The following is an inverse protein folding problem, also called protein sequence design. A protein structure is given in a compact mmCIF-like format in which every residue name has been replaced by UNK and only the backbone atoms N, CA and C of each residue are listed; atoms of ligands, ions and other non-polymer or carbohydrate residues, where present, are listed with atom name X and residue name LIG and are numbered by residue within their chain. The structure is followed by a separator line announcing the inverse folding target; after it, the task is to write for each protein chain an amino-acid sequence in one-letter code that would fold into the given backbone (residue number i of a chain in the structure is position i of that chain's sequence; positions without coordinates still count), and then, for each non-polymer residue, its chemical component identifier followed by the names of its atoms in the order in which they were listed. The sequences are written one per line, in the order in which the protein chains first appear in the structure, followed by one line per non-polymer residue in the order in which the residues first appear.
data_IF_411667533824
#
_entry.id   IF_411667533824
#
_cell.length_a   1.000
_cell.length_b   1.000
_cell.length_c   1.000
_cell.angle_alpha   90.00
_cell.angle_beta   90.00
_cell.angle_gamma   90.00
#
_symmetry.space_group_name_H-M   'P 1'
#
loop_
_entity.id
_entity.type
_entity.pdbx_description
1 polymer ?
#
# COMPACT_ATOMS: atom_id res chain seq x y z
N UNK A 1 64.38 31.12 33.81
CA UNK A 1 63.57 30.45 34.32
C UNK A 1 62.67 30.96 32.33
N UNK A 2 62.64 30.05 31.58
CA UNK A 2 62.01 30.22 30.34
C UNK A 2 61.02 30.07 30.30
N UNK A 3 59.63 31.08 29.68
CA UNK A 3 58.11 31.17 30.46
C UNK A 3 57.90 30.49 29.08
N UNK A 4 56.92 29.67 29.61
CA UNK A 4 56.02 28.65 28.78
C UNK A 4 55.13 29.49 27.74
N UNK A 5 55.65 29.03 26.15
CA UNK A 5 54.79 29.59 25.19
C UNK A 5 52.75 29.53 26.20
N UNK A 6 52.38 30.53 25.59
CA UNK A 6 50.69 30.46 25.91
C UNK A 6 49.84 29.39 25.13
N UNK A 7 48.95 29.12 25.59
CA UNK A 7 47.98 28.17 24.68
C UNK A 7 47.21 29.17 24.14
N UNK A 8 47.46 28.74 22.59
CA UNK A 8 47.07 29.61 21.62
C UNK A 8 45.21 29.03 21.56
N UNK A 9 44.54 30.06 20.89
CA UNK A 9 42.81 29.97 20.88
C UNK A 9 42.23 28.82 20.88
N UNK A 10 41.59 27.83 21.48
CA UNK A 10 40.49 26.62 21.01
C UNK A 10 40.29 26.88 19.90
N UNK A 11 39.97 26.23 18.67
CA UNK A 11 38.92 26.05 17.56
C UNK A 11 37.91 26.53 17.83
N UNK A 12 36.57 27.10 17.78
CA UNK A 12 35.72 27.07 17.76
C UNK A 12 34.68 25.87 17.23
N UNK A 13 33.96 25.49 18.87
CA UNK A 13 33.24 24.14 18.67
C UNK A 13 32.51 24.32 17.58
N UNK A 14 32.39 22.62 16.63
CA UNK A 14 31.59 22.69 15.52
C UNK A 14 30.08 22.87 15.77
N UNK A 15 29.23 23.54 14.91
CA UNK A 15 27.72 23.76 15.25
C UNK A 15 27.24 22.48 15.67
N UNK A 16 26.71 22.63 17.09
CA UNK A 16 25.47 21.35 17.52
C UNK A 16 24.53 21.09 16.46
N UNK A 17 24.46 20.13 16.35
CA UNK A 17 23.51 19.78 15.19
C UNK A 17 21.99 20.15 15.60
N UNK A 18 21.48 20.99 14.88
CA UNK A 18 19.88 21.18 14.89
C UNK A 18 19.33 19.62 15.71
N UNK A 19 18.75 20.01 17.02
CA UNK A 19 18.21 19.50 17.63
C UNK A 19 16.62 19.54 17.33
N UNK A 20 16.58 18.06 16.20
CA UNK A 20 15.35 17.93 15.52
C UNK A 20 14.16 17.43 16.71
N UNK A 21 13.64 18.38 17.19
CA UNK A 21 12.43 17.99 18.00
C UNK A 21 11.66 17.18 17.25
N UNK A 22 10.91 15.86 17.47
CA UNK A 22 9.83 15.48 16.58
C UNK A 22 8.28 15.90 17.40
N UNK A 23 7.92 16.82 16.48
CA UNK A 23 5.99 17.52 16.66
C UNK A 23 5.64 16.61 15.92
N UNK A 24 4.15 16.30 16.58
CA UNK A 24 3.22 16.16 16.07
C UNK A 24 2.29 17.17 15.13
N UNK A 25 2.06 16.91 13.57
CA UNK A 25 1.66 18.17 13.16
C UNK A 25 0.24 17.50 12.89
N UNK A 26 -0.63 17.95 13.70
CA UNK A 26 -2.08 18.12 13.29
C UNK A 26 -2.68 18.12 12.12
N UNK A 27 -2.33 19.24 11.19
CA UNK A 27 -2.35 20.09 10.02
C UNK A 27 -1.98 18.32 9.12
N UNK A 28 -1.33 17.20 9.53
CA UNK A 28 -1.16 15.99 8.82
C UNK A 28 -2.38 15.16 8.60
N UNK A 29 -3.15 15.04 9.72
CA UNK A 29 -4.37 14.17 10.31
C UNK A 29 -5.04 13.95 8.69
N UNK A 30 -5.66 14.77 8.20
CA UNK A 30 -6.27 14.34 6.86
C UNK A 30 -5.43 13.34 5.76
N UNK A 31 -4.14 13.81 5.43
CA UNK A 31 -3.52 13.11 4.93
C UNK A 31 -3.63 11.46 5.49
N UNK A 32 -3.06 11.13 6.81
CA UNK A 32 -3.15 10.36 7.15
C UNK A 32 -4.31 9.70 7.15
N UNK A 33 -5.36 10.30 7.27
CA UNK A 33 -7.08 9.49 7.86
C UNK A 33 -7.23 9.56 6.40
N UNK A 34 -7.14 9.95 5.61
CA UNK A 34 -6.74 9.07 4.11
C UNK A 34 -6.76 7.85 3.24
N UNK A 35 -5.29 7.77 4.07
CA UNK A 35 -3.90 6.78 3.50
C UNK A 35 -5.21 5.66 4.23
N UNK A 36 -5.42 5.38 5.80
CA UNK A 36 -5.75 4.53 6.18
C UNK A 36 -7.12 4.20 6.03
N UNK A 37 -8.16 5.09 5.13
CA UNK A 37 -9.30 5.09 4.73
C UNK A 37 -9.67 4.01 3.90
N UNK A 38 -8.55 4.78 2.89
CA UNK A 38 -8.30 3.95 1.37
C UNK A 38 -7.95 2.44 1.46
N UNK A 39 -6.49 2.58 3.31
CA UNK A 39 -5.90 0.95 3.09
C UNK A 39 -7.29 -0.11 3.70
N UNK A 40 -8.64 0.43 4.14
CA UNK A 40 -9.33 -0.45 5.40
C UNK A 40 -10.21 -0.62 3.75
N UNK A 41 -10.88 0.12 2.94
CA UNK A 41 -11.82 0.37 2.34
C UNK A 41 -11.21 -0.88 0.78
N UNK A 42 -9.64 -0.71 0.50
CA UNK A 42 -8.90 -1.74 -0.16
C UNK A 42 -8.62 -3.43 0.46
N UNK A 43 -8.55 -3.44 1.71
CA UNK A 43 -9.06 -4.38 2.59
C UNK A 43 -10.25 -5.10 2.13
N UNK A 44 -11.07 -4.31 2.55
CA UNK A 44 -12.31 -5.04 2.15
C UNK A 44 -12.54 -5.87 0.67
N UNK A 45 -11.81 -4.75 -0.37
CA UNK A 45 -12.14 -5.18 -1.91
C UNK A 45 -11.10 -6.64 -1.59
N UNK A 46 -10.00 -6.75 -1.26
CA UNK A 46 -9.01 -7.82 -1.23
C UNK A 46 -9.67 -9.27 -0.50
N UNK A 47 -10.59 -9.06 0.68
CA UNK A 47 -11.43 -10.01 1.37
C UNK A 47 -12.77 -10.52 0.16
N UNK A 48 -12.80 -9.10 -0.33
CA UNK A 48 -14.19 -9.73 -1.88
C UNK A 48 -12.99 -10.61 -2.68
N UNK A 49 -12.41 -9.91 -3.29
CA UNK A 49 -11.78 -10.69 -4.38
C UNK A 49 -11.57 -12.40 -3.91
N UNK A 50 -10.78 -12.36 -2.26
CA UNK A 50 -10.28 -14.12 -2.29
C UNK A 50 -11.67 -14.99 -1.98
N UNK A 51 -12.58 -14.10 -1.31
CA UNK A 51 -13.72 -15.34 -1.50
C UNK A 51 -15.15 -15.07 -2.09
N UNK A 52 -15.23 -14.47 -2.72
CA UNK A 52 -16.18 -13.93 -3.95
C UNK A 52 -16.34 -15.44 -4.75
N UNK A 53 -15.08 -15.95 -5.18
CA UNK A 53 -15.14 -17.35 -5.79
C UNK A 53 -14.91 -18.60 -5.08
N UNK A 54 -14.65 -18.31 -3.54
CA UNK A 54 -14.21 -19.83 -3.04
C UNK A 54 -14.84 -21.02 -2.79
N UNK A 55 -15.56 -20.91 -3.93
CA UNK A 55 -16.86 -22.53 -4.09
C UNK A 55 -17.05 -22.53 -5.72
N UNK A 56 -16.28 -22.13 -6.43
CA UNK A 56 -16.32 -21.78 -8.12
C UNK A 56 -17.15 -20.89 -8.82
N UNK A 57 -18.91 -20.41 -7.93
CA UNK A 57 -19.62 -20.08 -8.04
C UNK A 57 -19.62 -18.32 -7.30
N UNK A 58 -19.95 -17.54 -8.12
CA UNK A 58 -19.94 -16.08 -7.92
C UNK A 58 -21.19 -15.98 -6.49
N UNK A 59 -20.56 -15.71 -5.48
CA UNK A 59 -21.24 -14.76 -4.28
C UNK A 59 -21.68 -13.64 -4.50
N UNK A 60 -22.66 -13.12 -4.82
CA UNK A 60 -22.88 -11.84 -5.43
C UNK A 60 -22.96 -11.02 -4.19
N UNK A 61 -23.22 -11.67 -3.13
CA UNK A 61 -23.40 -10.07 -1.83
C UNK A 61 -21.72 -9.79 -1.64
N UNK A 62 -20.46 -10.95 -2.13
CA UNK A 62 -19.21 -10.50 -1.24
C UNK A 62 -18.88 -9.80 -2.41
N UNK A 63 -19.07 -10.41 -3.84
CA UNK A 63 -18.62 -9.38 -4.71
C UNK A 63 -19.78 -8.29 -4.85
N UNK A 64 -20.49 -7.84 -4.54
CA UNK A 64 -21.19 -6.79 -4.65
C UNK A 64 -20.12 -5.89 -3.80
N UNK A 65 -20.00 -6.16 -2.41
CA UNK A 65 -19.47 -5.31 -1.45
C UNK A 65 -18.31 -4.02 -1.79
N UNK A 66 -17.64 -5.76 -2.85
CA UNK A 66 -15.93 -5.34 -3.37
C UNK A 66 -15.98 -4.71 -4.57
N UNK A 67 -17.06 -4.71 -5.06
CA UNK A 67 -17.79 -3.64 -6.67
C UNK A 67 -18.25 -2.00 -5.88
N UNK A 68 -18.94 -2.19 -4.99
CA UNK A 68 -19.12 -1.09 -4.11
C UNK A 68 -18.35 -0.46 -3.65
N UNK A 69 -16.94 -0.70 -2.73
CA UNK A 69 -16.08 -0.07 -2.11
C UNK A 69 -15.17 0.23 -3.44
N UNK A 70 -14.94 -0.51 -4.53
CA UNK A 70 -13.88 -0.28 -5.69
C UNK A 70 -14.86 1.56 -6.20
N UNK A 71 -15.79 0.90 -6.41
CA UNK A 71 -16.92 2.68 -6.78
C UNK A 71 -16.74 3.73 -6.19
N UNK A 72 -17.05 3.57 -5.14
CA UNK A 72 -17.00 4.52 -3.83
C UNK A 72 -15.55 5.03 -3.86
N UNK A 73 -14.63 4.32 -4.04
CA UNK A 73 -13.54 5.25 -4.32
C UNK A 73 -12.75 5.91 -5.42
N UNK A 74 -13.58 5.74 -6.22
CA UNK A 74 -13.59 6.23 -7.29
C UNK A 74 -14.40 7.51 -7.51
N UNK A 75 -15.64 7.38 -6.91
CA UNK A 75 -16.57 8.32 -6.46
C UNK A 75 -16.06 9.58 -5.72
N UNK A 76 -15.57 8.79 -4.66
CA UNK A 76 -15.08 10.00 -3.87
C UNK A 76 -13.59 11.00 -4.41
N UNK A 77 -13.25 10.11 -5.29
CA UNK A 77 -11.70 11.15 -6.06
C UNK A 77 -12.35 11.99 -6.86
N UNK A 78 -13.28 11.55 -7.66
CA UNK A 78 -13.98 12.26 -8.68
C UNK A 78 -15.07 13.50 -7.72
N UNK A 79 -15.66 13.25 -6.69
CA UNK A 79 -16.49 14.17 -6.18
C UNK A 79 -14.79 15.31 -5.31
N UNK A 80 -13.91 14.64 -4.89
CA UNK A 80 -13.56 15.63 -4.43
C UNK A 80 -12.23 16.63 -5.65
N UNK A 81 -12.25 15.71 -6.98
CA UNK A 81 -11.64 16.57 -7.62
C UNK A 81 -12.67 17.75 -8.09
N UNK A 82 -14.16 16.99 -8.50
CA UNK A 82 -15.30 18.71 -9.03
C UNK A 82 -15.69 19.44 -7.40
N UNK A 83 -15.36 19.17 -6.26
CA UNK A 83 -16.12 19.72 -5.47
C UNK A 83 -15.27 20.64 -4.05
N UNK A 84 -13.92 19.92 -4.09
CA UNK A 84 -13.34 20.59 -2.88
C UNK A 84 -12.12 21.62 -3.59
N UNK A 85 -12.24 22.68 -2.87
CA UNK A 85 -11.33 24.12 -3.04
C UNK A 85 -10.25 23.41 -2.36
N UNK A 86 -8.80 24.05 -3.24
CA UNK A 86 -7.51 24.08 -2.50
C UNK A 86 -6.82 22.72 -3.55
N UNK A 87 -5.73 23.06 -3.87
CA UNK A 87 -4.98 22.36 -4.56
C UNK A 87 -3.79 21.17 -3.48
N UNK A 88 -3.65 21.54 -2.91
CA UNK A 88 -3.10 20.40 -1.32
C UNK A 88 -4.16 19.53 -1.37
N UNK A 89 -5.50 20.46 -0.61
CA UNK A 89 -6.32 19.50 -0.29
C UNK A 89 -7.36 18.40 -1.19
N UNK A 90 -6.88 19.03 -2.13
CA UNK A 90 -8.20 18.05 -3.42
C UNK A 90 -7.13 17.20 -3.67
N UNK A 91 -5.69 17.21 -3.96
CA UNK A 91 -4.28 16.48 -4.22
C UNK A 91 -4.34 14.97 -3.30
N UNK A 92 -4.53 15.05 -1.93
CA UNK A 92 -4.58 13.93 -0.93
C UNK A 92 -6.20 13.29 -1.25
N UNK A 93 -7.30 13.89 -1.33
CA UNK A 93 -8.47 13.40 -1.36
C UNK A 93 -8.72 12.89 -2.78
N UNK A 94 -7.84 13.27 -3.81
CA UNK A 94 -7.81 12.51 -5.11
C UNK A 94 -7.12 11.12 -5.50
N UNK A 95 -5.69 11.53 -5.32
CA UNK A 95 -4.66 10.46 -5.41
C UNK A 95 -5.29 8.94 -4.86
N UNK A 96 -4.92 9.44 -3.38
CA UNK A 96 -4.96 8.01 -2.64
C UNK A 96 -6.44 6.97 -3.40
N UNK A 97 -7.78 7.66 -2.99
CA UNK A 97 -8.99 7.08 -3.42
C UNK A 97 -9.19 6.50 -4.94
N UNK A 98 -8.59 7.69 -5.55
CA UNK A 98 -8.24 7.31 -7.10
C UNK A 98 -7.73 5.96 -7.43
N UNK A 99 -6.03 5.96 -7.07
CA UNK A 99 -5.54 4.82 -6.89
C UNK A 99 -5.97 3.73 -6.44
N UNK A 100 -6.39 3.62 -5.69
CA UNK A 100 -7.22 2.59 -4.32
C UNK A 100 -8.65 1.99 -5.40
N UNK A 101 -9.36 3.03 -5.86
CA UNK A 101 -10.50 2.54 -6.59
C UNK A 101 -9.97 1.68 -8.09
N UNK A 102 -9.17 2.05 -8.61
CA UNK A 102 -8.38 1.30 -10.15
C UNK A 102 -7.96 0.02 -9.30
N UNK A 103 -7.18 0.17 -8.81
CA UNK A 103 -6.77 -1.67 -8.40
C UNK A 103 -7.63 -2.58 -7.88
N UNK A 104 -9.06 -1.66 -7.04
CA UNK A 104 -10.55 -2.40 -6.80
C UNK A 104 -10.73 -2.95 -8.21
N UNK A 105 -11.13 -1.83 -8.98
CA UNK A 105 -11.84 -2.45 -10.03
C UNK A 105 -11.04 -2.79 -10.74
N UNK A 106 -9.84 -3.33 -10.70
CA UNK A 106 -9.12 -4.44 -11.43
C UNK A 106 -9.38 -5.61 -11.32
N UNK A 107 -9.47 -5.63 -9.60
CA UNK A 107 -9.59 -6.47 -8.85
C UNK A 107 -11.09 -7.58 -9.20
N UNK A 108 -12.07 -6.68 -9.10
CA UNK A 108 -13.37 -7.27 -9.25
C UNK A 108 -13.61 -7.38 -10.88
N UNK A 109 -12.53 -6.67 -11.71
CA UNK A 109 -12.87 -7.14 -13.12
C UNK A 109 -12.18 -8.82 -13.10
N UNK A 110 -11.11 -8.82 -12.95
CA UNK A 110 -10.44 -10.34 -12.44
C UNK A 110 -11.58 -11.38 -12.10
N UNK A 111 -11.49 -11.06 -10.85
CA UNK A 111 -13.35 -11.77 -10.27
C UNK A 111 -14.23 -12.05 -11.14
N UNK A 112 -14.86 -11.00 -11.86
CA UNK A 112 -15.86 -11.12 -12.90
C UNK A 112 -15.39 -12.04 -13.68
N UNK A 113 -14.83 -11.82 -14.29
CA UNK A 113 -13.88 -12.80 -15.72
C UNK A 113 -13.97 -13.94 -15.16
N UNK A 114 -12.94 -14.30 -14.46
CA UNK A 114 -12.99 -15.63 -13.82
C UNK A 114 -12.37 -16.54 -14.46
N UNK A 115 -11.41 -16.68 -15.54
CA UNK A 115 -10.99 -17.79 -16.84
C UNK A 115 -9.38 -16.38 -17.15
N UNK A 116 -8.93 -17.22 -18.04
CA UNK A 116 -7.81 -17.00 -18.40
C UNK A 116 -7.40 -15.20 -18.62
N UNK A 117 -8.42 -14.39 -19.63
CA UNK A 117 -8.28 -13.04 -19.69
C UNK A 117 -8.26 -12.46 -18.44
N UNK A 118 -8.95 -12.68 -17.73
CA UNK A 118 -8.62 -11.83 -16.22
C UNK A 118 -7.09 -11.59 -15.85
N UNK A 119 -6.12 -12.30 -15.99
CA UNK A 119 -4.62 -12.28 -15.86
C UNK A 119 -3.85 -11.20 -16.45
N UNK A 120 -4.82 -10.71 -17.65
CA UNK A 120 -4.05 -9.87 -18.42
C UNK A 120 -5.35 -8.70 -19.08
N UNK A 121 -6.44 -8.69 -18.34
CA UNK A 121 -7.24 -7.82 -18.72
C UNK A 121 -7.02 -6.80 -17.25
N UNK A 122 -7.52 -7.45 -16.34
CA UNK A 122 -7.61 -6.56 -15.53
C UNK A 122 -6.39 -5.97 -14.76
N UNK A 123 -4.88 -6.11 -15.15
CA UNK A 123 -3.69 -5.85 -14.65
C UNK A 123 -3.60 -4.19 -15.82
N UNK A 124 -3.99 -4.70 -17.19
CA UNK A 124 -3.96 -3.85 -17.90
C UNK A 124 -4.93 -2.62 -17.90
N UNK A 125 -5.90 -3.19 -17.35
CA UNK A 125 -7.16 -1.69 -17.22
C UNK A 125 -6.01 -0.98 -16.11
N UNK A 126 -6.03 -1.41 -14.57
CA UNK A 126 -5.44 -0.65 -13.55
C UNK A 126 -4.40 0.03 -14.37
N UNK A 127 -3.42 -0.26 -15.14
CA UNK A 127 -2.20 0.43 -15.71
C UNK A 127 -2.65 1.46 -16.65
N UNK A 128 -3.64 1.19 -17.54
CA UNK A 128 -4.40 2.09 -18.59
C UNK A 128 -5.00 3.39 -17.51
N UNK A 129 -5.72 3.20 -16.71
CA UNK A 129 -6.40 3.61 -15.66
C UNK A 129 -5.47 4.88 -15.03
N UNK A 130 -4.56 3.90 -14.40
CA UNK A 130 -3.33 4.66 -13.56
C UNK A 130 -2.46 5.56 -14.12
N UNK A 131 -2.13 5.12 -15.67
CA UNK A 131 -1.15 5.95 -16.82
C UNK A 131 -2.77 7.59 -16.52
N UNK A 132 -3.74 7.42 -16.86
CA UNK A 132 -4.83 8.19 -16.87
C UNK A 132 -4.67 9.59 -15.61
N UNK A 133 -4.86 8.55 -14.59
CA UNK A 133 -4.76 9.51 -13.12
C UNK A 133 -3.63 10.01 -12.98
N UNK A 134 -2.43 9.56 -13.33
CA UNK A 134 -1.00 10.33 -13.61
C UNK A 134 -0.85 11.39 -14.26
N UNK A 135 -1.37 11.22 -15.88
CA UNK A 135 -1.32 12.06 -16.59
C UNK A 135 -2.12 13.56 -16.12
N UNK A 136 -3.49 13.08 -14.84
CA UNK A 136 -4.43 14.37 -14.40
C UNK A 136 -3.64 14.81 -13.80
N UNK A 137 -3.09 14.42 -12.34
CA UNK A 137 -2.64 14.64 -11.29
C UNK A 137 -0.86 14.64 -10.86
N UNK A 138 -0.18 13.98 -11.60
CA UNK A 138 1.33 14.05 -11.63
C UNK A 138 1.42 13.14 -9.76
N UNK A 139 0.65 12.27 -9.64
CA UNK A 139 1.34 11.98 -7.80
C UNK A 139 1.64 10.81 -7.96
N UNK A 140 2.06 10.20 -6.90
CA UNK A 140 3.15 9.03 -6.59
C UNK A 140 1.88 7.75 -6.55
N UNK A 141 0.74 7.66 -6.20
CA UNK A 141 -0.33 7.08 -5.98
C UNK A 141 -0.84 5.88 -7.34
N UNK A 142 -0.73 6.84 -8.19
CA UNK A 142 -0.91 6.34 -9.70
C UNK A 142 0.03 5.39 -9.97
N UNK A 143 1.71 6.12 -9.98
CA UNK A 143 2.63 5.60 -10.19
C UNK A 143 2.68 4.45 -9.52
N UNK A 144 2.78 4.12 -8.17
CA UNK A 144 2.38 2.98 -7.74
C UNK A 144 1.20 1.87 -8.28
N UNK A 145 0.25 1.92 -8.48
CA UNK A 145 -1.10 1.45 -8.98
C UNK A 145 -0.45 0.87 -10.60
N UNK A 146 0.12 2.05 -11.19
CA UNK A 146 0.52 1.34 -12.67
C UNK A 146 1.53 0.56 -12.53
N UNK A 147 2.24 0.46 -11.50
CA UNK A 147 3.66 -0.42 -11.51
C UNK A 147 3.02 -1.45 -10.84
N UNK A 148 2.27 -1.91 -10.15
CA UNK A 148 1.66 -2.79 -9.47
C UNK A 148 0.79 -3.60 -10.65
N UNK A 149 -0.07 -3.36 -11.81
CA UNK A 149 -0.54 -3.52 -12.98
C UNK A 149 0.57 -4.10 -13.35
N UNK A 150 1.83 -2.94 -14.35
CA UNK A 150 2.84 -3.86 -15.15
C UNK A 150 3.38 -4.56 -14.45
N UNK A 151 3.69 -4.99 -13.04
CA UNK A 151 4.63 -6.15 -12.58
C UNK A 151 3.57 -7.31 -13.01
N UNK A 152 2.24 -7.31 -12.77
CA UNK A 152 1.37 -8.27 -12.72
C UNK A 152 1.58 -8.94 -14.15
N UNK A 153 1.06 -7.68 -14.97
CA UNK A 153 1.68 -8.06 -16.69
C UNK A 153 2.83 -8.78 -17.12
N UNK A 154 3.67 -8.07 -16.72
CA UNK A 154 5.29 -8.86 -17.16
C UNK A 154 5.62 -10.13 -16.68
N UNK A 155 5.18 -10.33 -15.15
CA UNK A 155 4.87 -11.79 -14.58
C UNK A 155 4.10 -12.38 -15.41
N UNK A 156 2.94 -12.37 -15.34
CA UNK A 156 2.35 -13.22 -16.60
C UNK A 156 2.55 -13.41 -18.09
N UNK A 157 2.84 -12.53 -18.50
CA UNK A 157 3.77 -12.81 -19.98
C UNK A 157 5.19 -13.49 -19.79
N UNK A 158 5.37 -13.34 -18.84
CA UNK A 158 6.91 -14.41 -18.47
C UNK A 158 6.55 -15.97 -18.23
N UNK A 159 5.50 -15.89 -17.14
CA UNK A 159 4.99 -17.50 -16.93
C UNK A 159 4.67 -18.13 -17.96
N UNK A 160 3.92 -17.60 -18.93
CA UNK A 160 3.50 -18.02 -20.24
C UNK A 160 4.91 -18.19 -21.38
N UNK A 161 5.66 -17.18 -21.14
CA UNK A 161 6.81 -17.32 -22.30
C UNK A 161 8.07 -18.42 -21.94
N UNK A 162 7.64 -18.44 -20.67
CA UNK A 162 8.79 -19.60 -20.10
C UNK A 162 8.34 -20.90 -20.23
N UNK A 163 6.98 -21.42 -20.38
CA UNK A 163 6.00 -22.73 -19.90
C UNK A 163 6.81 -23.49 -18.98
N UNK A 164 7.09 -24.69 -19.61
CA UNK A 164 7.25 -26.10 -18.45
C UNK A 164 8.95 -25.90 -18.40
N UNK A 165 9.57 -24.62 -17.56
CA UNK A 165 10.64 -24.37 -17.79
C UNK A 165 11.39 -25.56 -16.20
N UNK A 166 10.62 -26.89 -15.77
CA UNK A 166 10.63 -27.25 -14.80
C UNK A 166 11.58 -27.09 -13.86
N UNK A 167 12.97 -27.66 -13.19
CA UNK A 167 13.51 -27.29 -12.24
C UNK A 167 14.26 -25.78 -12.31
N UNK A 168 14.65 -25.32 -13.64
CA UNK A 168 14.88 -24.04 -13.77
C UNK A 168 13.85 -22.65 -14.18
N UNK A 169 12.77 -23.11 -13.15
CA UNK A 169 12.02 -22.11 -13.30
C UNK A 169 12.03 -21.10 -12.18
N UNK A 170 12.80 -21.51 -11.45
CA UNK A 170 12.90 -20.47 -9.85
C UNK A 170 14.24 -19.64 -10.45
N UNK A 171 15.36 -19.91 -11.28
CA UNK A 171 16.18 -19.45 -11.69
C UNK A 171 15.53 -18.05 -13.12
N UNK A 172 14.85 -18.57 -13.63
CA UNK A 172 14.43 -17.94 -14.79
C UNK A 172 13.51 -16.78 -14.43
N UNK A 173 12.69 -17.19 -13.47
CA UNK A 173 11.46 -16.18 -12.97
C UNK A 173 12.10 -15.55 -11.81
N UNK A 174 13.58 -15.72 -11.06
CA UNK A 174 14.17 -14.51 -10.37
C UNK A 174 15.04 -13.67 -11.35
N UNK A 175 15.81 -14.38 -12.08
CA UNK A 175 15.92 -13.24 -13.44
C UNK A 175 15.10 -12.37 -13.69
N UNK A 176 13.56 -12.57 -14.37
CA UNK A 176 13.19 -12.32 -15.01
C UNK A 176 12.40 -10.89 -13.90
N UNK A 177 12.71 -10.87 -12.74
CA UNK A 177 12.29 -10.49 -11.49
C UNK A 177 13.83 -9.34 -11.45
N UNK A 178 14.84 -9.57 -11.19
CA UNK A 178 15.97 -8.70 -11.44
C UNK A 178 15.79 -8.15 -12.91
N UNK A 179 15.36 -8.18 -14.11
CA UNK A 179 15.20 -7.55 -15.34
C UNK A 179 14.06 -6.57 -14.85
N UNK A 180 12.89 -6.90 -14.47
CA UNK A 180 11.85 -6.26 -14.12
C UNK A 180 12.49 -4.98 -13.67
N UNK A 181 12.83 -5.29 -12.31
CA UNK A 181 13.45 -3.84 -11.39
C UNK A 181 14.49 -3.05 -11.94
N UNK A 182 15.28 -3.61 -12.60
CA UNK A 182 16.45 -2.79 -13.33
C UNK A 182 16.10 -1.96 -14.46
N UNK A 183 15.00 -2.45 -15.78
CA UNK A 183 14.38 -1.41 -16.50
C UNK A 183 13.45 -0.36 -15.52
N UNK A 184 12.45 -1.11 -14.75
CA UNK A 184 11.63 -0.01 -13.97
C UNK A 184 12.26 1.14 -12.86
N UNK A 185 14.06 0.73 -13.01
CA UNK A 185 14.45 1.72 -11.68
C UNK A 185 14.90 2.59 -12.99
N UNK A 186 15.60 2.40 -13.89
CA UNK A 186 16.08 3.06 -14.92
C UNK A 186 15.41 4.01 -15.39
N UNK A 187 14.12 3.65 -15.88
CA UNK A 187 13.23 4.17 -16.87
C UNK A 187 12.55 5.23 -15.51
N UNK A 188 12.58 4.95 -14.12
CA UNK A 188 12.22 6.14 -13.54
C UNK A 188 13.23 7.19 -12.97
N UNK A 189 14.32 6.72 -13.55
CA UNK A 189 15.46 7.63 -12.81
C UNK A 189 16.21 8.39 -13.81
N UNK A 190 15.10 8.35 -15.62
CA UNK A 190 15.38 9.04 -16.61
C UNK A 190 14.41 9.61 -16.70
N UNK A 191 12.59 9.00 -16.31
CA UNK A 191 11.50 9.79 -16.63
C UNK A 191 11.03 10.41 -15.66
N UNK A 192 11.25 10.26 -14.43
CA UNK A 192 10.56 10.44 -13.09
C UNK A 192 11.68 11.05 -12.13
N UNK A 193 12.13 12.17 -12.45
CA UNK A 193 13.51 12.75 -11.55
C UNK A 193 12.92 13.09 -10.09
N UNK A 194 11.87 13.63 -9.96
CA UNK A 194 11.20 13.74 -8.82
C UNK A 194 10.62 12.68 -7.59
N UNK A 195 10.39 11.56 -8.44
CA UNK A 195 10.06 10.16 -7.56
C UNK A 195 10.57 8.67 -7.54
N UNK A 196 11.94 9.18 -7.86
CA UNK A 196 12.88 8.29 -8.89
C UNK A 196 13.22 7.34 -7.78
N UNK A 197 13.51 7.62 -6.36
CA UNK A 197 13.93 7.07 -5.16
C UNK A 197 12.63 6.41 -4.80
N UNK A 198 11.62 6.90 -5.01
CA UNK A 198 9.93 5.96 -4.47
C UNK A 198 9.94 4.76 -5.44
N UNK A 199 10.04 4.69 -6.81
CA UNK A 199 9.74 4.17 -7.59
C UNK A 199 10.21 3.00 -7.46
N UNK A 200 11.89 3.49 -7.07
CA UNK A 200 13.11 2.00 -6.90
C UNK A 200 12.64 1.55 -5.50
N UNK A 201 12.41 2.10 -4.64
CA UNK A 201 12.14 1.50 -3.69
C UNK A 201 10.71 0.66 -3.58
N UNK A 202 9.69 1.06 -4.03
CA UNK A 202 8.70 0.23 -4.73
C UNK A 202 8.73 -0.94 -5.57
N UNK A 203 9.72 -0.85 -6.58
CA UNK A 203 9.37 -1.74 -7.34
C UNK A 203 10.73 -2.77 -6.90
N UNK A 204 11.58 -2.56 -5.83
CA UNK A 204 12.26 -3.62 -4.87
C UNK A 204 11.42 -4.02 -4.11
N UNK A 205 10.59 -3.68 -3.60
CA UNK A 205 9.42 -4.17 -2.88
C UNK A 205 8.53 -5.11 -2.92
N UNK A 206 8.24 -4.86 -4.66
CA UNK A 206 7.24 -5.44 -5.52
C UNK A 206 8.22 -6.81 -5.98
N UNK A 207 9.13 -6.63 -6.60
CA UNK A 207 9.88 -7.83 -6.41
C UNK A 207 10.44 -8.76 -5.23
N UNK A 208 10.67 -8.50 -4.12
CA UNK A 208 10.73 -8.94 -2.90
C UNK A 208 9.63 -9.61 -2.50
N UNK A 209 8.01 -9.23 -2.66
CA UNK A 209 6.98 -9.25 -2.29
C UNK A 209 6.91 -11.19 -3.26
N UNK A 210 7.17 -10.35 -5.09
CA UNK A 210 6.34 -11.76 -5.87
C UNK A 210 7.87 -12.75 -5.71
N UNK A 211 9.03 -12.61 -5.35
CA UNK A 211 10.27 -13.30 -4.86
C UNK A 211 9.50 -14.03 -3.46
N UNK A 212 9.32 -13.66 -2.35
CA UNK A 212 8.86 -13.68 -1.20
C UNK A 212 7.82 -14.44 -1.09
N UNK A 213 6.88 -15.05 -2.09
CA UNK A 213 6.38 -16.01 -2.13
C UNK A 213 7.12 -17.12 -2.11
N UNK A 214 8.34 -17.47 -2.26
CA UNK A 214 9.66 -18.25 -1.76
C UNK A 214 9.98 -17.97 -0.37
N UNK A 215 9.92 -16.86 0.04
CA UNK A 215 10.43 -15.78 1.47
C UNK A 215 9.84 -16.33 2.50
N UNK A 216 8.16 -15.81 2.03
CA UNK A 216 7.59 -16.55 3.16
C UNK A 216 7.69 -18.11 3.21
N UNK A 217 8.48 -18.94 2.62
CA UNK A 217 8.70 -20.15 2.93
C UNK A 217 10.07 -20.49 4.33
N UNK A 218 10.71 -19.88 4.40
CA UNK A 218 11.73 -19.37 5.66
C UNK A 218 10.55 -18.65 7.08
N UNK A 219 9.88 -17.77 6.75
CA UNK A 219 9.17 -16.95 7.58
C UNK A 219 7.90 -18.24 7.84
N UNK A 220 7.25 -18.87 7.26
CA UNK A 220 6.68 -19.92 7.19
C UNK A 220 7.27 -21.39 8.42
N UNK A 221 8.87 -21.34 7.84
CA UNK A 221 9.44 -22.18 8.74
C UNK A 221 10.21 -21.65 10.14
N UNK A 222 9.95 -20.19 9.81
CA UNK A 222 10.52 -19.76 11.49
C UNK A 222 9.49 -19.64 12.27
N UNK A 223 8.16 -19.73 11.73
CA UNK A 223 6.27 -19.32 12.53
C UNK A 223 6.24 -21.44 12.18
N UNK A 224 6.25 -22.27 11.42
CA UNK A 224 6.31 -23.73 11.84
C UNK A 224 7.32 -24.62 12.05
N UNK A 225 8.23 -23.56 12.87
CA UNK A 225 9.44 -23.96 13.27
C UNK A 225 8.89 -23.80 15.32
N UNK A 226 7.43 -23.44 14.74
CA UNK A 226 6.49 -23.19 15.95
C UNK A 226 5.62 -24.65 16.05
N UNK A 227 5.10 -25.01 14.86
CA UNK A 227 4.06 -25.79 13.88
C UNK A 227 4.12 -27.40 13.98
N UNK A 228 6.15 -27.64 14.12
CA UNK A 228 6.25 -29.25 14.52
C UNK A 228 5.65 -29.74 15.69
N UNK A 229 4.75 -29.17 16.04
CA UNK A 229 4.42 -29.15 17.72
C UNK A 229 2.54 -29.38 17.81
N UNK A 230 2.11 -30.47 16.93
CA UNK A 230 1.08 -30.99 17.09
C UNK A 230 0.18 -30.57 16.04
N UNK A 231 -0.20 -31.74 14.71
CA UNK A 231 -1.14 -31.99 14.16
C UNK A 231 -2.85 -32.54 14.45
N UNK A 232 -2.62 -33.05 16.34
CA UNK A 232 -3.33 -33.54 17.05
C UNK A 232 -3.95 -32.87 18.35
N UNK A 233 -4.12 -31.93 19.02
CA UNK A 233 -3.93 -31.04 19.96
C UNK A 233 -5.34 -30.44 20.33
N UNK A 234 -5.89 -31.09 20.64
CA UNK A 234 -7.29 -30.45 22.01
C UNK A 234 -6.27 -29.20 22.65
N UNK A 235 -6.54 -27.92 22.30
CA UNK A 235 -5.49 -27.11 22.64
C UNK A 235 -4.40 -26.57 21.59
N UNK A 236 -4.82 -26.30 20.31
CA UNK A 236 -3.92 -25.37 19.47
C UNK A 236 -3.83 -23.85 20.13
N UNK A 237 -2.72 -23.45 20.61
CA UNK A 237 -3.06 -22.26 20.87
C UNK A 237 -2.92 -21.07 20.16
N UNK A 238 -2.57 -21.36 18.58
CA UNK A 238 -2.68 -20.41 17.36
C UNK A 238 -4.05 -20.65 17.10
N UNK A 239 -5.21 -21.35 17.21
CA UNK A 239 -6.43 -20.07 16.88
C UNK A 239 -6.71 -18.81 17.85
N UNK A 240 -5.98 -18.55 18.36
CA UNK A 240 -5.89 -17.39 18.80
C UNK A 240 -5.06 -16.38 17.78
N UNK A 241 -4.33 -17.01 17.36
CA UNK A 241 -3.30 -16.05 16.40
C UNK A 241 -3.64 -15.27 15.62
N UNK A 242 -5.10 -15.51 15.09
CA UNK A 242 -5.70 -14.36 13.69
C UNK A 242 -5.34 -13.05 14.13
N UNK A 243 -6.25 -13.14 15.62
CA UNK A 243 -6.45 -12.07 16.25
C UNK A 243 -5.65 -11.09 16.82
N UNK A 244 -4.26 -11.64 17.16
CA UNK A 244 -2.85 -11.45 17.47
C UNK A 244 -1.89 -10.52 16.51
N UNK A 245 -2.44 -11.24 15.10
CA UNK A 245 -1.74 -10.95 13.71
C UNK A 245 -2.76 -9.39 13.76
N UNK A 246 -3.54 -10.20 13.76
CA UNK A 246 -4.80 -8.40 13.18
C UNK A 246 -4.13 -7.40 14.31
N UNK A 247 -4.25 -7.69 16.00
CA UNK A 247 -3.75 -6.48 16.75
C UNK A 247 -2.59 -5.77 16.16
N UNK A 248 -1.31 -6.78 15.97
CA UNK A 248 -0.33 -6.19 15.61
C UNK A 248 -0.10 -5.37 13.80
N UNK A 249 -0.82 -6.14 13.55
CA UNK A 249 -1.36 -4.95 12.13
C UNK A 249 -1.93 -3.66 12.52
N UNK A 250 -2.78 -3.43 13.24
CA UNK A 250 -3.65 -2.74 13.88
C UNK A 250 -2.51 -1.72 14.20
N UNK A 251 -1.84 -2.01 15.25
CA UNK A 251 -0.82 -1.16 15.39
C UNK A 251 0.41 -0.71 14.92
N UNK A 252 1.08 -1.47 13.77
CA UNK A 252 1.63 -1.23 13.33
C UNK A 252 0.76 0.47 11.75
N UNK A 253 -0.19 -0.03 11.54
CA UNK A 253 -0.51 1.23 10.67
C UNK A 253 -0.51 1.95 11.75
N UNK A 254 -1.20 2.07 12.84
CA UNK A 254 -1.18 3.27 13.52
C UNK A 254 0.10 3.88 13.77
N UNK A 255 1.18 3.22 14.39
CA UNK A 255 2.44 3.63 14.73
C UNK A 255 2.98 4.51 13.44
N UNK A 256 2.74 3.91 11.83
CA UNK A 256 3.43 4.42 10.68
C UNK A 256 2.32 5.79 10.09
N UNK A 257 1.16 5.45 10.64
CA UNK A 257 0.08 6.68 10.90
C UNK A 257 0.83 7.91 11.67
N UNK A 258 1.07 7.86 12.62
CA UNK A 258 1.94 8.89 13.62
C UNK A 258 3.25 8.84 12.99
N UNK A 259 3.79 8.48 12.46
CA UNK A 259 5.11 9.03 11.37
C UNK A 259 4.73 9.72 10.39
N UNK A 260 3.79 8.87 9.51
CA UNK A 260 3.48 9.93 8.21
C UNK A 260 2.51 11.35 8.79
N UNK A 261 2.22 11.54 10.25
CA UNK A 261 2.01 12.85 10.75
C UNK A 261 2.94 13.72 11.11
N UNK A 262 3.65 12.99 12.24
CA UNK A 262 5.28 13.48 12.44
C UNK A 262 6.40 14.22 11.35
N UNK A 263 5.99 13.14 9.76
CA UNK A 263 7.24 13.44 8.95
C UNK A 263 6.60 13.85 7.88
N UNK A 264 5.37 13.73 7.60
CA UNK A 264 4.62 13.78 6.32
C UNK A 264 5.33 13.03 4.68
N UNK A 265 6.27 12.44 5.42
CA UNK A 265 6.51 11.80 4.19
C UNK A 265 5.65 10.89 3.97
N UNK A 266 6.37 9.95 2.51
CA UNK A 266 4.99 9.24 1.60
C UNK A 266 5.50 7.82 1.76
N UNK A 267 6.47 7.46 2.15
CA UNK A 267 6.92 6.09 2.58
C UNK A 267 6.01 5.36 3.55
N UNK A 268 5.38 6.40 4.65
CA UNK A 268 4.54 5.93 5.67
C UNK A 268 3.13 5.83 5.77
N UNK A 269 2.71 6.50 4.39
CA UNK A 269 1.14 5.97 3.53
C UNK A 269 1.36 4.70 3.06
N UNK A 270 2.76 4.50 1.98
CA UNK A 270 2.47 3.67 1.49
C UNK A 270 2.65 2.17 2.74
N UNK A 271 3.05 2.04 3.76
CA UNK A 271 3.08 0.82 4.31
C UNK A 271 2.31 0.97 5.11
N UNK A 272 1.09 2.08 5.22
CA UNK A 272 -0.35 1.55 5.81
C UNK A 272 -1.09 1.37 4.58
N UNK A 273 -1.09 1.65 3.94
CA UNK A 273 -1.32 0.91 2.58
C UNK A 273 -1.65 -0.33 2.42
N UNK A 274 0.01 -0.59 2.31
CA UNK A 274 0.32 -2.17 1.93
C UNK A 274 -0.11 -3.25 3.14
N UNK A 275 0.20 -2.88 4.47
CA UNK A 275 0.24 -3.78 5.44
C UNK A 275 -1.54 -3.90 5.40
N UNK A 276 -2.68 -2.94 5.16
CA UNK A 276 -3.73 -3.20 5.42
C UNK A 276 -4.69 -3.86 4.17
N UNK A 277 -4.30 -3.60 3.14
CA UNK A 277 -4.16 -4.07 2.09
C UNK A 277 -3.54 -6.20 2.29
N UNK A 278 -2.62 -6.09 2.49
CA UNK A 278 -2.44 -7.64 2.88
C UNK A 278 -2.55 -8.16 3.81
N UNK A 279 -1.77 -7.85 5.12
CA UNK A 279 -1.80 -8.58 6.53
C UNK A 279 -3.65 -8.52 6.97
N UNK A 280 -4.19 -7.23 6.67
CA UNK A 280 -5.83 -7.84 7.06
C UNK A 280 -6.41 -9.08 6.29
N UNK A 281 -6.77 -9.03 5.16
CA UNK A 281 -7.35 -10.47 4.63
C UNK A 281 -6.79 -11.17 5.11
N UNK A 282 -5.38 -11.23 4.95
CA UNK A 282 -4.97 -12.64 5.62
C UNK A 282 -5.03 -12.52 7.06
N UNK A 283 -5.03 -11.80 8.13
CA UNK A 283 -5.85 -12.28 9.07
C UNK A 283 -6.61 -12.77 9.39
N UNK A 284 -7.78 -12.06 9.11
CA UNK A 284 -9.10 -12.33 8.48
C UNK A 284 -9.41 -14.03 8.08
N UNK A 285 -8.50 -14.09 7.08
CA UNK A 285 -8.79 -15.64 6.62
C UNK A 285 -7.85 -16.81 7.80
N UNK A 286 -7.80 -16.33 8.70
CA UNK A 286 -7.29 -16.99 9.99
C UNK A 286 -8.60 -17.06 11.04
N UNK A 287 -8.98 -16.02 10.98
CA UNK A 287 -9.43 -15.44 11.88
C UNK A 287 -11.07 -16.52 12.25
N UNK A 288 -11.92 -15.66 10.81
CA UNK A 288 -13.05 -16.22 10.77
C UNK A 288 -13.99 -16.05 9.34
N UNK A 289 -13.14 -17.31 8.77
CA UNK A 289 -13.87 -17.43 7.43
C UNK A 289 -14.95 -17.72 7.15
N UNK A 290 -16.09 -17.95 8.11
CA UNK A 290 -17.66 -18.43 8.07
C UNK A 290 -18.41 -16.82 7.76
N UNK A 291 -18.09 -15.47 8.06
CA UNK A 291 -18.30 -14.54 7.47
C UNK A 291 -17.83 -13.58 6.46
N UNK A 292 -17.13 -13.65 5.64
CA UNK A 292 -16.99 -12.72 5.09
C UNK A 292 -16.65 -11.15 4.45
N UNK A 293 -18.23 -11.06 4.39
CA UNK A 293 -19.69 -10.42 4.35
C UNK A 293 -19.16 -9.62 5.14
N UNK A 294 -19.23 -9.16 6.68
CA UNK A 294 -19.69 -9.00 7.65
C UNK A 294 -18.42 -8.17 7.98
N UNK A 295 -17.39 -8.64 7.26
CA UNK A 295 -15.63 -7.77 8.02
C UNK A 295 -15.55 -7.39 6.70
N UNK A 296 -16.08 -7.84 5.51
CA UNK A 296 -15.85 -6.64 4.48
C UNK A 296 -16.76 -5.26 4.58
N UNK A 297 -18.18 -5.29 5.37
CA UNK A 297 -18.50 -4.71 5.40
C UNK A 297 -18.06 -3.67 6.93
N UNK A 298 -17.75 -4.22 7.80
CA UNK A 298 -17.16 -3.52 8.39
C UNK A 298 -15.30 -2.46 8.55
N UNK A 299 -14.82 -2.99 7.67
CA UNK A 299 -13.67 -2.80 6.98
C UNK A 299 -14.16 -1.10 5.81
N UNK A 300 -15.17 -2.11 5.16
CA UNK A 300 -15.37 -0.62 3.98
C UNK A 300 -16.57 0.76 5.03
N UNK A 301 -16.85 0.39 5.88
CA UNK A 301 -17.67 1.38 7.05
C UNK A 301 -16.16 1.92 7.70
N UNK A 302 -15.74 1.47 8.36
CA UNK A 302 -14.75 1.99 8.77
C UNK A 302 -13.54 3.05 8.18
N UNK A 303 -13.13 2.49 6.98
CA UNK A 303 -12.57 3.20 5.96
C UNK A 303 -12.72 4.36 5.35
N UNK A 304 -14.73 4.24 5.30
CA UNK A 304 -15.45 5.39 4.79
C UNK A 304 -14.97 6.40 5.85
N UNK A 305 -15.55 6.09 6.89
CA UNK A 305 -15.67 6.96 8.13
C UNK A 305 -14.17 7.92 8.33
N UNK A 306 -12.90 7.04 8.48
CA UNK A 306 -11.47 7.55 7.77
C UNK A 306 -11.69 8.48 6.48
N UNK A 307 -12.48 8.19 5.67
CA UNK A 307 -12.11 9.20 4.35
C UNK A 307 -13.14 10.42 4.80
N UNK A 308 -14.32 10.53 5.63
CA UNK A 308 -14.96 11.17 5.59
C UNK A 308 -14.30 12.24 6.76
N UNK A 309 -13.69 11.29 7.87
CA UNK A 309 -12.99 12.62 8.74
C UNK A 309 -11.85 12.98 8.09
N UNK A 310 -10.94 12.54 7.00
CA UNK A 310 -10.22 13.34 6.26
C UNK A 310 -10.86 14.63 5.16
N UNK A 311 -11.90 13.97 5.20
CA UNK A 311 -12.80 15.20 3.85
C UNK A 311 -12.89 16.43 5.02
N UNK A 312 -13.75 16.29 6.01
CA UNK A 312 -13.64 17.10 6.92
C UNK A 312 -13.02 18.12 7.59
N UNK A 313 -11.88 17.70 7.61
CA UNK A 313 -10.97 18.16 8.77
C UNK A 313 -9.61 18.80 7.82
N UNK A 314 -9.83 18.72 6.90
CA UNK A 314 -8.82 19.12 5.91
C UNK A 314 -9.00 20.96 5.55
N UNK A 315 -7.58 21.25 5.56
CA UNK A 315 -7.87 22.79 6.18
C UNK A 315 -8.32 23.66 5.20
N UNK A 316 -9.37 24.39 4.90
CA UNK A 316 -9.41 25.76 4.36
C UNK A 316 -8.42 26.56 3.44
N UNK A 317 -8.53 26.72 2.48
CA UNK A 317 -6.81 27.72 2.14
C UNK A 317 -7.38 29.33 2.59
N UNK A 318 -8.02 29.12 3.20
CA UNK A 318 -8.40 30.69 3.97
C UNK A 318 -7.96 30.86 5.06
N UNK A 319 -7.48 29.45 5.57
CA UNK A 319 -6.79 29.62 6.78
C UNK A 319 -5.28 30.07 7.20
N UNK A 320 -3.97 29.85 5.71
CA UNK A 320 -3.39 30.09 5.81
C UNK A 320 -2.85 31.34 6.12
N UNK A 321 -1.57 31.41 6.65
CA UNK A 321 -1.23 32.93 7.16
C UNK A 321 -0.61 33.21 5.83
N UNK A 322 -1.02 34.62 5.20
CA UNK A 322 -0.45 35.43 4.01
C UNK A 322 1.06 35.79 3.71
N UNK A 323 2.10 35.25 4.97
CA UNK A 323 3.10 36.03 5.60
C UNK A 323 4.77 34.61 5.73
N UNK A 324 4.98 34.91 4.52
CA UNK A 324 6.65 34.35 4.44
C UNK A 324 7.03 34.34 2.98
N UNK A 325 6.68 36.01 2.63
CA UNK A 325 7.70 36.17 1.64
C UNK A 325 9.18 36.35 1.81
N UNK A 326 9.96 35.36 1.41
CA UNK A 326 10.95 35.56 1.22
C UNK A 326 11.70 34.32 1.08
#
# INVERSE_FOLDING_TARGET
MSAMPEPGPTPPAPPSPPSRTITLDLSRLPSAAAAVGVALVLASVVVSTAYARKHGELDGSVFSLGVVASLGLLAIAIAAELKVPGLERRAALVSWPGAGGIVGVGLMTAVLIDDEPALYVAPLLVLALSLGGFLVRRTAPFVLTGLLGLAVLYLWGVTQAIGDAGDSFIWVYGGALVVFVTVVTTLAWTLLPSMRVLVGVVTGAIALFFNGSGFFFPFYFLVAGFGVLGEDQEGNPFHDDGYAVLLYTALLILFWAVCAMASGHVGFRILIVAAAATMVPLALSLVAPGHPSWWQLGLGLLGGLALLVAALRAPDAADLPTGAGS
#
